data_IF_466478351101
#
_entry.id   IF_466478351101
#
_cell.length_a   1.000
_cell.length_b   1.000
_cell.length_c   1.000
_cell.angle_alpha   90.00
_cell.angle_beta   90.00
_cell.angle_gamma   90.00
#
_symmetry.space_group_name_H-M   'P 1'
#
loop_
_entity.id
_entity.type
_entity.pdbx_description
1 polymer ?
#
# COMPACT_ATOMS: atom_id res chain seq x y z
N UNK A 1 -30.39 -18.64 -7.86
CA UNK A 1 -29.47 -19.82 -7.32
C UNK A 1 -27.92 -19.28 -7.87
N UNK A 2 -27.15 -18.23 -7.55
CA UNK A 2 -26.14 -17.94 -8.30
C UNK A 2 -24.81 -17.40 -7.63
N UNK A 3 -25.14 -17.32 -6.55
CA UNK A 3 -24.30 -16.48 -5.52
C UNK A 3 -23.20 -16.97 -4.56
N UNK A 4 -22.91 -18.80 -4.60
CA UNK A 4 -22.21 -19.51 -4.18
C UNK A 4 -20.74 -19.70 -5.02
N UNK A 5 -20.51 -19.10 -6.16
CA UNK A 5 -19.64 -19.44 -7.31
C UNK A 5 -18.44 -18.44 -7.01
N UNK A 6 -19.64 -16.95 -6.92
CA UNK A 6 -17.85 -15.95 -6.78
C UNK A 6 -17.99 -15.66 -5.28
N UNK A 7 -18.04 -16.26 -4.05
CA UNK A 7 -17.01 -16.16 -2.82
C UNK A 7 -16.25 -16.83 -3.20
N UNK A 8 -16.53 -18.25 -3.70
CA UNK A 8 -15.06 -19.21 -3.51
C UNK A 8 -14.22 -18.64 -4.34
N UNK A 9 -14.59 -18.05 -5.55
CA UNK A 9 -13.45 -17.47 -6.24
C UNK A 9 -12.75 -16.06 -5.50
N UNK A 10 -13.20 -15.31 -5.05
CA UNK A 10 -12.85 -14.23 -3.72
C UNK A 10 -11.43 -14.98 -2.64
N UNK A 11 -12.12 -15.97 -1.93
CA UNK A 11 -11.82 -16.51 -1.10
C UNK A 11 -10.56 -17.80 -1.61
N UNK A 12 -10.42 -18.29 -3.03
CA UNK A 12 -9.21 -18.77 -3.60
C UNK A 12 -8.39 -17.64 -3.77
N UNK A 13 -8.20 -16.83 -4.27
CA UNK A 13 -7.45 -15.71 -4.39
C UNK A 13 -6.57 -15.12 -3.11
N UNK A 14 -7.75 -14.90 -1.75
CA UNK A 14 -7.06 -14.89 -0.66
C UNK A 14 -6.34 -15.92 -0.24
N UNK A 15 -6.40 -16.70 -0.21
CA UNK A 15 -5.58 -18.60 0.04
C UNK A 15 -4.52 -18.44 -0.68
N UNK A 16 -4.18 -17.81 -1.72
CA UNK A 16 -3.05 -17.45 -2.75
C UNK A 16 -2.65 -16.52 -1.92
N UNK A 17 -2.63 -15.52 -1.66
CA UNK A 17 -2.49 -14.37 -0.95
C UNK A 17 -1.48 -14.66 0.03
N UNK A 18 -2.41 -15.46 1.10
CA UNK A 18 -1.96 -15.56 2.37
C UNK A 18 -0.66 -16.97 2.16
N UNK A 19 -0.21 -17.75 1.36
CA UNK A 19 0.39 -18.49 1.32
C UNK A 19 1.94 -17.98 0.12
N UNK A 20 1.78 -16.81 -0.44
CA UNK A 20 3.16 -16.10 -0.57
C UNK A 20 3.36 -15.03 0.56
N UNK A 21 2.22 -14.46 1.57
CA UNK A 21 2.94 -13.78 2.21
C UNK A 21 3.96 -13.80 3.18
N UNK A 22 4.77 -14.86 3.09
CA UNK A 22 5.93 -15.13 4.20
C UNK A 22 6.92 -14.85 3.17
N UNK A 23 6.97 -14.40 1.77
CA UNK A 23 8.15 -13.66 1.25
C UNK A 23 8.17 -12.36 1.19
N UNK A 24 7.10 -11.63 2.23
CA UNK A 24 6.77 -10.35 2.30
C UNK A 24 7.50 -9.76 3.63
N UNK A 25 7.75 -10.83 3.96
CA UNK A 25 8.27 -10.38 5.92
C UNK A 25 9.91 -9.18 5.59
N UNK A 26 10.34 -9.74 4.97
CA UNK A 26 11.71 -8.71 4.56
C UNK A 26 11.27 -7.36 3.70
N UNK A 27 10.11 -7.15 3.50
CA UNK A 27 9.47 -5.94 2.65
C UNK A 27 8.94 -5.08 3.42
N UNK A 28 8.72 -3.57 2.97
CA UNK A 28 7.77 -2.85 3.55
C UNK A 28 6.66 -2.26 2.90
N UNK A 29 7.04 -2.15 1.80
CA UNK A 29 6.22 -2.12 0.45
C UNK A 29 6.21 -3.06 -0.98
N UNK A 30 5.09 -2.78 -1.45
CA UNK A 30 4.74 -3.44 -2.77
C UNK A 30 3.64 -2.84 -3.21
N UNK A 31 3.56 -3.19 -4.69
CA UNK A 31 2.59 -3.47 -5.56
C UNK A 31 2.36 -4.26 -5.97
N UNK A 32 0.83 -4.38 -5.95
CA UNK A 32 -0.04 -5.61 -6.35
C UNK A 32 -0.86 -5.20 -7.21
N UNK A 33 -0.79 -5.67 -8.71
CA UNK A 33 -0.97 -5.52 -9.66
C UNK A 33 -1.09 -6.92 -10.81
N UNK A 34 -2.33 -6.58 -11.38
CA UNK A 34 -3.08 -7.52 -12.26
C UNK A 34 -3.89 -6.80 -13.77
N UNK A 35 -3.92 -7.51 -14.45
CA UNK A 35 -5.13 -6.92 -15.27
C UNK A 35 -6.34 -7.12 -14.81
N UNK A 36 -7.30 -8.29 -13.83
CA UNK A 36 -7.77 -8.80 -13.02
C UNK A 36 -7.86 -7.72 -11.59
N UNK A 37 -8.29 -6.00 -11.50
CA UNK A 37 -7.65 -6.12 -10.55
C UNK A 37 -8.46 -5.88 -9.25
N UNK A 38 -9.59 -7.13 -9.54
CA UNK A 38 -10.17 -7.61 -8.19
C UNK A 38 -9.13 -8.88 -7.69
N UNK A 39 -8.86 -10.34 -8.50
CA UNK A 39 -7.85 -10.75 -8.19
C UNK A 39 -6.49 -9.92 -7.66
N UNK A 40 -6.03 -9.20 -7.92
CA UNK A 40 -5.27 -8.22 -6.70
C UNK A 40 -5.17 -8.23 -5.91
N UNK A 41 -6.82 -7.48 -5.92
CA UNK A 41 -7.08 -6.56 -4.40
C UNK A 41 -7.31 -8.20 -3.40
N UNK A 42 -7.72 -9.31 -3.99
CA UNK A 42 -7.98 -10.56 -2.44
C UNK A 42 -7.27 -10.88 -2.04
N UNK A 43 -5.64 -11.37 -3.55
CA UNK A 43 -4.63 -11.42 -3.28
C UNK A 43 -3.29 -10.31 -2.45
N UNK A 44 -3.79 -9.37 -2.24
CA UNK A 44 -3.18 -8.37 -1.40
C UNK A 44 -3.97 -8.16 0.36
N UNK A 45 -5.63 -8.58 0.20
CA UNK A 45 -6.24 -9.06 1.17
C UNK A 45 -5.90 -9.98 2.12
N UNK A 46 -5.16 -11.23 1.37
CA UNK A 46 -5.15 -12.47 1.69
C UNK A 46 -3.58 -11.96 2.16
N UNK A 47 -2.61 -11.50 1.72
CA UNK A 47 -1.60 -10.77 2.42
C UNK A 47 -1.56 -10.50 3.54
N UNK A 48 -2.37 -9.16 3.41
CA UNK A 48 -2.43 -8.22 4.83
C UNK A 48 -3.05 -9.12 5.78
N UNK A 49 -4.18 -9.39 5.77
CA UNK A 49 -4.54 -10.52 6.90
C UNK A 49 -3.19 -11.37 7.67
N UNK A 50 -2.48 -12.18 6.62
CA UNK A 50 -1.33 -13.13 7.38
C UNK A 50 -0.54 -12.19 7.97
N UNK A 51 -0.26 -10.85 7.26
CA UNK A 51 0.62 -9.87 7.82
C UNK A 51 0.16 -9.19 9.05
N UNK A 52 -1.01 -8.97 9.67
CA UNK A 52 -1.74 -8.01 10.29
C UNK A 52 -1.63 -8.75 11.65
N UNK A 53 -1.35 -10.10 11.42
CA UNK A 53 -0.84 -10.70 12.98
C UNK A 53 0.31 -10.16 13.55
N UNK A 54 1.44 -9.87 13.02
CA UNK A 54 2.60 -9.48 12.93
C UNK A 54 2.74 -8.40 13.14
N UNK A 55 2.49 -7.48 12.57
CA UNK A 55 2.96 -5.90 11.95
C UNK A 55 1.82 -4.86 11.51
N UNK A 56 1.34 -3.87 11.63
CA UNK A 56 0.66 -2.48 10.82
C UNK A 56 0.67 -2.87 9.14
N UNK A 57 -0.60 -3.10 8.75
CA UNK A 57 -0.43 -2.86 7.13
C UNK A 57 -1.57 -2.08 6.45
N UNK A 58 -0.86 -1.76 5.99
CA UNK A 58 -2.20 -0.48 4.85
C UNK A 58 -2.47 -1.20 3.56
N UNK A 59 -3.45 -1.23 3.08
CA UNK A 59 -3.80 -1.84 1.55
C UNK A 59 -4.21 -0.18 1.17
N UNK A 60 -3.89 0.06 -0.16
CA UNK A 60 -4.36 1.05 -0.70
C UNK A 60 -4.83 0.38 -2.22
N UNK A 61 -6.21 1.44 -2.80
CA UNK A 61 -6.72 1.94 -3.91
C UNK A 61 -6.17 2.51 -4.90
N UNK A 62 -5.32 2.04 -5.77
CA UNK A 62 -4.94 3.33 -6.69
C UNK A 62 -5.57 2.75 -7.98
N UNK A 63 -6.99 1.66 -8.30
CA UNK A 63 -7.85 1.10 -9.60
C UNK A 63 -8.71 2.38 -9.63
N UNK A 64 -9.42 2.57 -8.08
CA UNK A 64 -10.64 3.23 -8.10
C UNK A 64 -12.02 2.24 -7.93
N UNK A 65 -12.91 2.37 -6.90
CA UNK A 65 -13.29 1.80 -6.07
C UNK A 65 -13.71 0.24 -6.67
N UNK A 66 -12.20 -0.41 -5.97
CA UNK A 66 -12.32 -1.69 -5.73
C UNK A 66 -13.44 -2.30 -4.78
N UNK A 67 -14.00 -3.27 -5.11
CA UNK A 67 -15.28 -3.96 -4.50
C UNK A 67 -14.67 -4.76 -3.54
N UNK A 68 -13.54 -5.64 -2.90
CA UNK A 68 -13.23 -6.21 -2.45
C UNK A 68 -12.81 -5.01 -0.58
N UNK A 69 -11.92 -3.75 -1.39
CA UNK A 69 -11.44 -3.17 0.02
C UNK A 69 -12.86 -1.93 0.04
N UNK A 70 -13.57 -1.57 -0.79
CA UNK A 70 -14.69 -0.84 -0.19
C UNK A 70 -15.42 -1.24 0.69
N UNK A 71 -15.57 -2.47 0.54
CA UNK A 71 -16.84 -3.37 1.51
C UNK A 71 -16.19 -3.39 2.91
N UNK A 72 -14.80 -3.32 3.46
CA UNK A 72 -14.06 -3.19 4.17
C UNK A 72 -13.63 -1.53 5.20
N UNK A 73 -13.58 -1.15 3.92
CA UNK A 73 -13.83 0.37 4.59
C UNK A 73 -14.76 1.53 4.58
N UNK A 74 -15.91 0.76 4.93
CA UNK A 74 -17.09 1.54 4.90
C UNK A 74 -17.02 2.76 4.76
N UNK A 75 -18.46 3.60 4.52
CA UNK A 75 -19.61 4.67 3.56
C UNK A 75 -18.94 5.73 4.36
N UNK A 76 -18.05 6.21 5.59
CA UNK A 76 -17.95 7.45 6.34
C UNK A 76 -17.61 8.41 6.30
N UNK A 77 -16.30 8.41 5.12
CA UNK A 77 -15.49 9.61 4.63
C UNK A 77 -15.42 9.12 3.01
N UNK A 78 -15.86 9.78 1.76
CA UNK A 78 -15.77 10.11 0.91
C UNK A 78 -13.77 10.35 0.74
N UNK A 79 -13.19 10.80 1.45
CA UNK A 79 -11.83 10.86 0.77
C UNK A 79 -10.59 9.91 1.16
N UNK A 80 -10.04 9.91 -0.33
CA UNK A 80 -9.07 8.79 -0.18
C UNK A 80 -7.71 9.40 -0.73
N UNK A 81 -7.21 8.31 -1.69
CA UNK A 81 -5.61 8.35 -1.75
C UNK A 81 -5.60 9.59 -2.80
N UNK A 82 -6.22 9.94 -3.73
CA UNK A 82 -6.44 11.53 -4.73
C UNK A 82 -6.61 12.41 -3.72
N UNK A 83 -7.07 12.48 -2.90
CA UNK A 83 -7.86 13.72 -2.30
C UNK A 83 -5.97 14.00 -1.48
N UNK A 84 -5.66 13.14 -1.23
CA UNK A 84 -3.96 13.14 -0.33
C UNK A 84 -2.85 13.89 -1.68
N UNK A 85 -3.25 13.09 -2.54
CA UNK A 85 -2.04 13.45 -3.48
C UNK A 85 -2.32 14.84 -4.43
N UNK A 86 -3.41 15.50 -4.90
CA UNK A 86 -4.24 16.57 -5.07
C UNK A 86 -4.24 17.61 -4.10
N UNK A 87 -4.84 17.33 -3.21
CA UNK A 87 -5.40 18.49 -1.96
C UNK A 87 -4.29 18.38 -0.79
N UNK A 88 -3.74 17.41 -0.53
CA UNK A 88 -2.90 17.72 0.77
C UNK A 88 -3.94 17.03 1.71
N UNK A 89 -4.74 15.89 1.70
CA UNK A 89 -5.97 15.30 2.67
C UNK A 89 -4.55 14.44 3.52
N UNK A 90 -4.61 14.42 4.79
CA UNK A 90 -3.72 14.03 5.31
C UNK A 90 -3.60 12.17 5.25
N UNK A 91 -2.73 11.25 4.69
CA UNK A 91 -2.74 9.67 4.29
C UNK A 91 -3.40 9.33 5.99
N UNK A 92 -3.00 9.95 7.06
CA UNK A 92 -3.16 9.17 8.38
C UNK A 92 -4.52 9.11 8.57
N UNK A 93 -5.32 10.38 7.97
CA UNK A 93 -6.52 10.43 8.36
C UNK A 93 -7.80 9.60 7.47
N UNK A 94 -7.30 9.00 6.19
CA UNK A 94 -7.74 8.43 5.38
C UNK A 94 -7.69 6.30 5.28
N UNK A 95 -7.11 6.33 6.26
CA UNK A 95 -6.56 5.24 6.56
C UNK A 95 -7.42 4.58 7.33
N UNK A 96 -8.02 3.56 7.60
CA UNK A 96 -8.96 3.20 7.88
C UNK A 96 -8.99 1.59 8.64
N UNK A 97 -8.96 1.25 9.74
CA UNK A 97 -8.74 0.01 10.26
C UNK A 97 -10.37 -0.65 9.85
N UNK A 98 -10.07 -2.09 10.13
CA UNK A 98 -10.72 -2.92 9.47
C UNK A 98 -11.33 -3.33 10.78
N UNK A 99 -13.06 -3.42 11.03
CA UNK A 99 -13.54 -4.35 11.75
C UNK A 99 -13.46 -5.73 11.74
N UNK A 100 -12.75 -6.00 10.67
CA UNK A 100 -12.62 -7.96 11.21
C UNK A 100 -10.98 -8.36 10.96
N UNK A 101 -10.07 -7.10 11.32
CA UNK A 101 -8.49 -7.91 11.78
C UNK A 101 -8.13 -6.40 11.78
N UNK A 102 -7.39 -6.73 12.93
CA UNK A 102 -6.68 -5.62 14.19
C UNK A 102 -5.19 -5.17 13.18
N UNK A 103 -4.61 -4.01 13.04
CA UNK A 103 -3.22 -3.68 12.63
C UNK A 103 -3.81 -3.58 11.02
N UNK A 104 -5.23 -4.09 10.25
CA UNK A 104 -5.36 -3.56 8.83
C UNK A 104 -5.79 -3.12 8.93
N UNK A 105 -5.31 -2.01 7.88
CA UNK A 105 -6.22 -1.03 7.26
C UNK A 105 -6.14 -0.39 5.80
N UNK A 106 -7.57 -0.09 5.55
CA UNK A 106 -7.41 0.17 4.40
C UNK A 106 -7.43 1.76 3.95
N UNK A 107 -6.84 2.41 2.65
CA UNK A 107 -7.22 3.48 1.90
C UNK A 107 -7.79 3.44 0.82
N UNK A 108 -8.99 3.98 0.54
CA UNK A 108 -9.98 4.01 -0.20
C UNK A 108 -9.29 5.38 -1.72
N UNK A 109 -9.44 5.05 -2.40
CA UNK A 109 -9.11 5.67 -4.03
C UNK A 109 -9.50 6.95 -3.63
N UNK A 110 -10.55 7.33 -3.41
CA UNK A 110 -11.05 8.84 -2.82
C UNK A 110 -11.67 9.48 -4.13
N UNK A 111 -11.97 10.94 -3.97
CA UNK A 111 -12.72 11.18 -4.90
C UNK A 111 -13.10 11.51 -6.20
N UNK A 112 -11.91 11.66 -6.67
CA UNK A 112 -10.94 11.62 -7.82
C UNK A 112 -10.76 10.77 -8.63
N UNK A 113 -10.19 10.52 -9.82
CA UNK A 113 -9.39 9.64 -10.91
C UNK A 113 -8.29 9.27 -9.96
N UNK A 114 -7.94 8.07 -9.32
CA UNK A 114 -6.27 7.62 -8.91
C UNK A 114 -5.35 7.37 -9.95
N UNK A 115 -6.28 6.63 -10.98
CA UNK A 115 -5.16 5.88 -11.72
C UNK A 115 -4.47 7.12 -12.86
N UNK A 116 -4.03 7.67 -12.53
CA UNK A 116 -3.62 8.89 -13.32
C UNK A 116 -1.70 8.68 -13.09
N UNK A 117 -1.13 9.35 -13.87
CA UNK A 117 0.49 9.08 -13.94
C UNK A 117 1.00 10.23 -12.27
N UNK A 118 0.20 11.31 -12.34
CA UNK A 118 0.29 12.46 -11.47
C UNK A 118 0.75 12.04 -10.13
N UNK A 119 -0.27 10.51 -9.71
CA UNK A 119 -0.62 10.15 -8.71
C UNK A 119 0.26 8.67 -8.88
N UNK A 120 0.14 7.56 -9.77
CA UNK A 120 0.76 6.56 -9.54
C UNK A 120 2.74 6.73 -9.48
N UNK A 121 2.57 7.75 -10.21
CA UNK A 121 4.35 7.50 -10.23
C UNK A 121 4.75 8.84 -9.55
N UNK A 122 3.85 9.19 -8.72
CA UNK A 122 4.59 10.53 -7.47
C UNK A 122 5.68 10.11 -6.76
N UNK A 123 6.59 10.94 -6.57
CA UNK A 123 7.79 10.76 -5.56
C UNK A 123 7.59 10.80 -3.96
N UNK A 124 5.94 10.98 -4.43
CA UNK A 124 5.56 10.92 -2.43
C UNK A 124 5.59 9.46 -2.09
N UNK A 125 5.38 8.44 -2.92
CA UNK A 125 5.53 7.29 -2.45
C UNK A 125 6.73 6.49 -1.90
N UNK A 126 7.72 7.05 -2.69
CA UNK A 126 8.93 6.93 -1.80
C UNK A 126 9.20 7.45 -0.58
N UNK A 127 8.63 8.75 -0.15
CA UNK A 127 8.82 8.63 1.02
C UNK A 127 7.47 8.29 1.90
N UNK A 128 6.93 7.29 1.46
CA UNK A 128 5.82 6.89 1.80
C UNK A 128 6.52 5.58 2.81
N UNK A 129 7.12 4.53 1.38
CA UNK A 129 7.46 3.40 1.99
C UNK A 129 8.50 3.51 2.68
N UNK A 130 9.52 4.28 2.94
CA UNK A 130 10.29 4.13 4.42
C UNK A 130 9.56 4.74 5.21
N UNK A 131 8.90 5.19 5.48
CA UNK A 131 8.28 6.11 6.60
C UNK A 131 7.83 4.56 7.10
N UNK A 132 7.01 3.44 6.03
CA UNK A 132 6.39 2.13 6.32
C UNK A 132 7.71 0.89 6.75
N UNK A 133 9.04 1.28 6.11
CA UNK A 133 10.18 0.97 6.64
C UNK A 133 10.47 1.10 8.00
N UNK A 134 10.94 2.60 8.36
CA UNK A 134 10.73 2.96 9.73
C UNK A 134 10.17 2.52 10.93
N UNK A 135 8.57 2.15 10.52
CA UNK A 135 8.20 1.80 11.74
C UNK A 135 7.55 0.06 11.81
N UNK A 136 8.26 -0.63 10.70
CA UNK A 136 8.17 -1.62 10.90
C UNK A 136 6.99 -2.43 10.32
N UNK A 137 6.05 -1.49 9.39
CA UNK A 137 4.77 -1.17 9.06
C UNK A 137 4.96 -2.15 7.33
N UNK A 138 3.58 -2.00 7.19
CA UNK A 138 4.01 -2.62 5.90
C UNK A 138 2.64 -2.08 4.52
N UNK A 139 3.05 -1.57 3.33
CA UNK A 139 2.09 -0.72 2.68
C UNK A 139 2.19 -1.78 1.14
N UNK A 140 0.49 -1.70 1.11
CA UNK A 140 0.46 -2.90 -0.22
C UNK A 140 -0.56 -2.27 -1.08
N UNK A 141 0.00 -1.52 -2.19
CA UNK A 141 -0.75 -0.49 -3.17
C UNK A 141 -0.97 -1.68 -4.78
N UNK A 142 -2.61 -1.88 -4.66
CA UNK A 142 -3.17 -2.38 -5.28
C UNK A 142 -3.61 -1.50 -7.19
N UNK A 143 -3.24 -1.99 -8.30
CA UNK A 143 -3.30 -0.81 -8.87
C UNK A 143 -3.32 -2.06 -10.18
N UNK A 144 -3.74 -1.23 -11.38
CA UNK A 144 -3.62 -2.27 -13.02
C UNK A 144 -1.79 -2.75 -13.47
N UNK A 145 -2.30 -3.49 -14.23
CA UNK A 145 -0.09 -4.20 -14.94
C UNK A 145 -0.46 -2.62 -15.97
N UNK A 146 -1.16 -2.19 -16.36
CA UNK A 146 -1.50 -0.94 -17.78
C UNK A 146 -1.26 0.05 -17.06
N UNK A 147 -1.05 0.39 -15.98
CA UNK A 147 -1.50 1.86 -14.97
C UNK A 147 -0.08 2.30 -14.81
N UNK A 148 -0.51 4.12 -16.10
CA UNK A 148 -0.19 5.07 -15.97
C UNK A 148 1.11 5.34 -14.58
N UNK A 149 2.03 5.31 -15.26
CA UNK A 149 3.33 5.30 -14.21
C UNK A 149 3.53 4.43 -12.99
N UNK A 150 3.11 3.17 -13.23
CA UNK A 150 3.53 1.91 -12.56
C UNK A 150 5.25 1.66 -12.61
N UNK A 151 5.92 1.92 -13.48
CA UNK A 151 7.29 1.34 -13.62
C UNK A 151 8.05 2.51 -12.58
N UNK A 152 7.64 3.75 -12.42
CA UNK A 152 8.17 4.82 -11.22
C UNK A 152 7.34 4.40 -10.26
N UNK A 153 6.32 4.06 -9.84
CA UNK A 153 5.61 3.48 -8.51
C UNK A 153 6.93 2.01 -7.94
N UNK A 154 7.00 1.15 -9.20
CA UNK A 154 7.42 -0.54 -8.53
C UNK A 154 9.19 0.44 -8.19
N UNK A 155 9.81 1.47 -8.58
CA UNK A 155 11.28 1.75 -8.14
C UNK A 155 10.52 2.95 -7.07
N UNK A 156 9.61 3.41 -6.58
CA UNK A 156 10.00 4.10 -4.81
C UNK A 156 9.42 2.84 -4.21
N UNK A 157 9.35 1.88 -3.80
CA UNK A 157 8.67 0.17 -3.55
C UNK A 157 9.43 -0.50 -3.60
N UNK A 158 9.25 -1.47 -2.97
CA UNK A 158 10.61 -2.45 -2.19
C UNK A 158 10.25 -3.36 -3.46
N UNK A 159 9.28 -3.68 -4.40
CA UNK A 159 8.84 -4.47 -5.62
C UNK A 159 7.45 -4.31 -5.92
N UNK A 160 7.47 -5.96 -6.37
CA UNK A 160 6.32 -6.29 -6.99
C UNK A 160 5.53 -7.55 -7.07
N UNK A 161 4.41 -8.08 -6.57
CA UNK A 161 3.49 -9.04 -6.69
C UNK A 161 2.87 -9.07 -8.18
N UNK A 162 2.95 -9.68 -8.73
CA UNK A 162 2.26 -10.18 -10.31
C UNK A 162 1.14 -11.58 -10.05
N UNK A 163 -0.12 -10.73 -10.10
CA UNK A 163 -1.40 -11.70 -10.31
C UNK A 163 -1.61 -12.22 -11.43
N UNK A 164 -1.51 -13.25 -11.95
CA UNK A 164 -1.80 -13.57 -13.12
C UNK A 164 -0.42 -13.43 -14.22
N UNK A 165 0.00 -12.48 -14.17
CA UNK A 165 0.65 -11.98 -15.02
C UNK A 165 2.04 -13.17 -15.08
N UNK A 166 2.82 -12.77 -16.10
CA UNK A 166 4.35 -13.61 -16.52
C UNK A 166 5.36 -12.74 -16.28
N UNK A 167 5.01 -11.30 -16.51
CA UNK A 167 5.97 -9.80 -16.85
C UNK A 167 5.24 -8.93 -16.30
N UNK A 168 6.34 -8.09 -16.55
CA UNK A 168 6.04 -6.81 -16.39
C UNK A 168 6.45 -5.63 -16.88
N UNK A 169 5.70 -5.28 -18.90
CA UNK A 169 6.39 -4.75 -19.75
C UNK A 169 6.72 -2.98 -19.72
N UNK A 170 5.88 -2.33 -18.49
CA UNK A 170 6.61 -1.52 -18.16
C UNK A 170 7.27 -1.44 -17.18
N UNK A 171 7.89 -2.43 -16.26
CA UNK A 171 8.79 -2.19 -15.66
C UNK A 171 9.70 -3.39 -15.28
N UNK A 172 10.45 -3.89 -16.70
CA UNK A 172 10.69 -5.22 -16.91
C UNK A 172 12.19 -5.13 -15.69
N UNK A 173 12.74 -4.36 -15.13
CA UNK A 173 13.89 -4.10 -14.22
C UNK A 173 13.37 -4.08 -12.53
N UNK A 174 11.71 -4.58 -12.61
CA UNK A 174 11.40 -4.38 -11.48
C UNK A 174 11.44 -5.66 -10.25
N UNK A 175 11.74 -5.81 -9.16
CA UNK A 175 12.08 -6.41 -8.34
C UNK A 175 10.67 -7.69 -8.03
N UNK A 176 10.45 -8.52 -8.70
CA UNK A 176 9.03 -9.33 -8.68
C UNK A 176 9.32 -9.60 -7.02
N UNK A 177 8.46 -9.89 -5.99
CA UNK A 177 8.84 -10.32 -4.55
C UNK A 177 7.89 -11.76 -4.66
N UNK A 178 7.20 -11.82 -5.51
CA UNK A 178 6.12 -13.18 -5.74
C UNK A 178 5.13 -12.98 -6.85
N UNK A 179 4.43 -13.95 -7.37
CA UNK A 179 4.07 -14.16 -8.40
C UNK A 179 2.91 -15.40 -7.93
N UNK A 180 1.79 -15.10 -7.82
CA UNK A 180 0.50 -16.13 -8.00
C UNK A 180 -0.50 -15.86 -9.42
N UNK A 181 -0.23 -16.94 -10.42
CA UNK A 181 -0.44 -17.35 -11.32
C UNK A 181 -2.11 -17.55 -11.31
N UNK A 182 -2.25 -18.30 -10.38
CA UNK A 182 -3.48 -18.60 -10.54
C UNK A 182 -4.09 -18.73 -8.75
N UNK A 183 -5.89 -18.70 -8.67
CA UNK A 183 -6.13 -18.87 -7.32
C UNK A 183 -5.68 -20.39 -6.82
N UNK A 184 -5.46 -20.76 -5.29
CA UNK A 184 -5.03 -21.44 -4.66
C UNK A 184 -6.48 -22.55 -4.76
N UNK A 185 -6.32 -23.70 -5.37
CA UNK A 185 -7.40 -24.96 -4.85
C UNK A 185 -7.69 -24.91 -3.43
N UNK A 186 -8.52 -24.97 -3.12
CA UNK A 186 -9.02 -24.65 -1.55
C UNK A 186 -9.55 -26.13 -1.29
N UNK A 187 -8.55 -27.14 -1.24
CA UNK A 187 -8.63 -28.52 -0.34
C UNK A 187 -9.53 -27.70 0.50
N UNK A 188 -10.62 -28.49 0.91
CA UNK A 188 -11.68 -28.37 1.72
C UNK A 188 -11.30 -29.35 2.73
N UNK A 189 -10.20 -28.94 3.69
CA UNK A 189 -9.82 -29.33 4.98
C UNK A 189 -10.54 -29.03 5.87
N UNK A 190 -11.25 -30.00 6.71
CA UNK A 190 -11.57 -29.56 8.32
C UNK A 190 -11.11 -28.87 9.20
N UNK A 191 -11.61 -27.58 9.51
CA UNK A 191 -11.07 -26.71 10.27
C UNK A 191 -10.70 -27.28 11.44
N UNK A 192 -9.81 -27.44 12.13
CA UNK A 192 -9.56 -27.81 13.42
C UNK A 192 -9.32 -26.47 14.40
N UNK A 193 -10.47 -25.92 14.66
CA UNK A 193 -10.66 -24.56 15.40
C UNK A 193 -9.06 -24.56 16.47
N UNK A 194 -8.52 -24.39 16.41
CA UNK A 194 -7.43 -24.46 17.53
C UNK A 194 -7.53 -22.89 17.25
N UNK A 195 -8.54 -21.91 18.41
CA UNK A 195 -8.26 -20.82 18.89
C UNK A 195 -7.42 -20.10 19.66
N UNK A 196 -5.95 -19.80 18.85
CA UNK A 196 -4.99 -18.81 19.74
C UNK A 196 -5.39 -17.70 20.21
N UNK A 197 -5.59 -17.68 21.45
CA UNK A 197 -6.03 -16.74 21.84
C UNK A 197 -5.30 -15.25 21.24
N UNK A 198 -6.14 -14.04 20.75
CA UNK A 198 -5.61 -12.87 20.18
C UNK A 198 -5.01 -12.31 21.30
N UNK A 199 -3.82 -11.94 20.98
CA UNK A 199 -3.35 -10.88 22.14
C UNK A 199 -3.57 -9.29 21.72
N UNK A 200 -4.57 -8.85 22.55
CA UNK A 200 -4.70 -7.42 22.27
C UNK A 200 -3.87 -6.44 23.02
N UNK A 201 -3.30 -5.77 21.61
CA UNK A 201 -2.04 -4.30 21.93
C UNK A 201 -3.00 -2.98 22.45
N UNK A 202 -2.37 -2.32 22.74
CA UNK A 202 -3.41 -1.47 23.71
C UNK A 202 -3.57 -0.24 22.49
N UNK A 203 -4.60 0.62 22.85
CA UNK A 203 -4.97 1.41 22.20
C UNK A 203 -4.13 2.52 21.49
N UNK A 204 -2.70 3.06 22.33
CA UNK A 204 -2.01 4.02 22.35
C UNK A 204 -1.43 4.09 20.49
N UNK A 205 -1.91 3.08 19.92
CA UNK A 205 -1.29 3.14 18.30
C UNK A 205 -0.85 4.33 17.26
N UNK A 206 -2.66 5.53 18.04
CA UNK A 206 -2.88 6.68 17.25
C UNK A 206 -1.52 7.85 17.61
N UNK A 207 -0.79 7.47 18.83
CA UNK A 207 -0.07 8.53 18.97
C UNK A 207 1.43 8.31 18.01
N UNK A 208 1.54 7.24 17.86
CA UNK A 208 3.02 6.64 17.50
C UNK A 208 3.21 7.04 15.86
N UNK A 209 2.19 7.22 15.00
CA UNK A 209 2.00 7.37 13.76
C UNK A 209 1.95 8.78 13.49
N UNK A 210 1.81 9.46 14.42
CA UNK A 210 1.41 11.34 14.63
C UNK A 210 2.90 11.95 14.72
N UNK A 211 3.66 11.01 15.43
CA UNK A 211 5.16 11.63 16.07
C UNK A 211 6.69 11.46 14.22
N UNK A 212 5.95 10.00 14.14
CA UNK A 212 7.20 9.51 13.11
C UNK A 212 7.09 10.41 11.96
N UNK A 213 5.82 11.02 11.17
CA UNK A 213 5.37 11.10 10.08
C UNK A 213 5.95 12.34 10.39
N UNK A 214 5.56 12.85 11.26
CA UNK A 214 6.25 15.00 11.47
C UNK A 214 7.59 15.30 11.65
N UNK A 215 8.56 14.14 11.87
CA UNK A 215 10.10 14.54 12.17
C UNK A 215 10.69 13.97 10.91
N UNK A 216 10.04 13.59 9.81
CA UNK A 216 11.19 13.48 8.32
C UNK A 216 10.23 15.14 7.55
N UNK A 217 9.43 15.53 8.07
CA UNK A 217 9.29 16.70 7.36
C UNK A 217 10.14 17.42 7.77
N UNK A 218 9.72 17.68 9.10
CA UNK A 218 10.37 19.24 9.74
C UNK A 218 12.05 19.16 9.82
N UNK A 219 12.62 17.87 10.01
CA UNK A 219 14.31 17.74 9.79
C UNK A 219 14.85 18.41 8.23
N UNK A 220 14.17 18.41 7.26
CA UNK A 220 14.54 18.26 5.99
C UNK A 220 14.30 19.92 5.45
N UNK A 221 13.01 20.33 6.22
CA UNK A 221 12.72 21.96 5.95
C UNK A 221 13.78 23.05 6.30
N UNK A 222 14.74 22.61 7.23
CA UNK A 222 15.74 23.34 7.90
C UNK A 222 17.11 22.82 7.44
N UNK A 223 17.32 22.19 6.29
CA UNK A 223 18.55 21.82 6.19
C UNK A 223 18.82 22.48 4.38
N UNK A 224 17.62 22.74 3.86
CA UNK A 224 16.81 23.33 2.53
C UNK A 224 17.52 25.04 2.55
N UNK A 225 16.52 25.61 3.54
CA UNK A 225 17.24 26.76 4.45
C UNK A 225 18.04 27.73 4.44
N UNK A 226 19.68 27.04 5.09
CA UNK A 226 20.79 26.76 5.06
C UNK A 226 21.63 26.80 3.92
N UNK A 227 21.12 25.81 3.08
CA UNK A 227 21.79 26.23 1.88
C UNK A 227 21.29 27.44 0.38
N UNK A 228 20.30 27.93 0.84
CA UNK A 228 19.72 29.03 -0.26
C UNK A 228 20.61 30.40 0.36
N UNK A 229 20.86 30.61 1.09
CA UNK A 229 21.72 31.69 2.36
C UNK A 229 22.91 32.11 2.01
N UNK A 230 23.70 31.29 1.15
CA UNK A 230 25.10 31.14 0.97
C UNK A 230 25.66 31.56 -0.13
N UNK A 231 24.87 31.80 -1.20
CA UNK A 231 25.42 32.36 -2.81
C UNK A 231 25.37 33.59 -3.10
N UNK A 232 25.07 34.78 -2.15
CA UNK A 232 25.08 35.94 -2.77
C UNK A 232 25.93 36.92 -1.85
N UNK A 233 26.66 36.85 -2.13
CA UNK A 233 28.15 37.58 -1.74
C UNK A 233 29.57 37.67 -2.25
N UNK A 234 29.96 37.64 -3.19
CA UNK A 234 30.94 37.04 -3.88
C UNK A 234 30.82 37.77 -5.21
N UNK A 235 30.52 38.79 -5.61
CA UNK A 235 30.48 39.69 -6.72
C UNK A 235 30.55 41.11 -6.54
N UNK A 236 31.51 42.06 -5.63
CA UNK A 236 31.43 43.48 -5.56
C UNK A 236 32.94 43.75 -4.79
N UNK A 237 33.76 43.41 -5.22
CA UNK A 237 34.68 44.54 -5.70
C UNK A 237 36.51 44.31 -6.32
N UNK A 238 36.47 45.08 -7.76
CA UNK A 238 37.18 45.33 -8.51
C UNK A 238 37.41 46.83 -9.24
N UNK A 239 38.21 47.33 -8.48
CA UNK A 239 38.65 48.53 -9.63
C UNK A 239 39.19 49.25 -8.28
N UNK A 240 40.93 49.68 -8.78
CA UNK A 240 41.13 50.83 -7.73
C UNK A 240 40.73 52.20 -8.90
#
# INVERSE_FOLDING_TARGET
MRAHAAGGRAGAWEDAGRQVASMLVSYSSAVITSSDPNAAANVALGIARAEASHRRVVVGDLVGDLPPLRHLAGDADPHGISDSFLYGVSLNKIGRETEETTNLFIMTSGTEPVMVEEIIGNERWKRLAAGFEQVGALLLLVTRTNAPGLAQLIEHLDGVVLVKESDLPEAPHGLVLARVPSPTRTLQMPAHSDAVPARTFPRWGYVALIAALLVAGAAIARIRSKRAGSSVSAVANVAP
#
